data_IF_029846412223
#
_entry.id   IF_029846412223
#
_cell.length_a   1.000
_cell.length_b   1.000
_cell.length_c   1.000
_cell.angle_alpha   90.00
_cell.angle_beta   90.00
_cell.angle_gamma   90.00
#
_symmetry.space_group_name_H-M   'P 1'
#
loop_
_entity.id
_entity.type
_entity.pdbx_description
1 polymer ?
#
# COMPACT_ATOMS: atom_id res chain seq x y z
N UNK A 1 -6.37 -13.05 -25.22
CA UNK A 1 -6.22 -11.98 -24.69
C UNK A 1 -6.70 -10.77 -24.92
N UNK A 2 -6.90 -9.49 -23.65
CA UNK A 2 -7.81 -8.55 -24.14
C UNK A 2 -7.56 -7.81 -25.48
N UNK A 3 -8.28 -7.58 -26.14
CA UNK A 3 -7.81 -6.80 -27.26
C UNK A 3 -7.33 -5.55 -27.35
N UNK A 4 -6.12 -5.21 -27.50
CA UNK A 4 -4.98 -3.90 -26.91
C UNK A 4 -5.59 -2.47 -27.46
N UNK A 5 -7.25 -2.62 -27.41
CA UNK A 5 -7.73 -1.69 -28.08
C UNK A 5 -9.07 -1.10 -26.43
N UNK A 6 -9.39 -2.18 -25.49
CA UNK A 6 -10.76 -2.29 -24.68
C UNK A 6 -10.24 -1.47 -23.34
N UNK A 7 -9.68 -0.22 -23.65
CA UNK A 7 -9.31 0.33 -21.98
C UNK A 7 -10.70 1.09 -21.52
N UNK A 8 -11.50 0.36 -21.38
CA UNK A 8 -13.02 0.96 -20.63
C UNK A 8 -13.39 0.35 -19.14
N UNK A 9 -13.24 1.51 -18.23
CA UNK A 9 -13.14 0.94 -16.88
C UNK A 9 -14.53 1.43 -16.03
N UNK A 10 -14.98 0.88 -15.11
CA UNK A 10 -15.82 1.30 -14.33
C UNK A 10 -15.83 1.82 -13.23
N UNK A 11 -16.34 2.59 -12.32
CA UNK A 11 -15.57 2.61 -10.46
C UNK A 11 -17.08 2.73 -10.07
N UNK A 12 -17.23 1.61 -9.06
CA UNK A 12 -18.73 2.11 -7.86
C UNK A 12 -18.17 2.47 -6.93
N UNK A 13 -18.40 3.69 -6.12
CA UNK A 13 -17.90 4.60 -5.27
C UNK A 13 -16.58 5.28 -5.50
N UNK A 14 -16.87 7.07 -5.18
CA UNK A 14 -16.29 8.05 -6.04
C UNK A 14 -15.57 8.21 -5.10
N UNK A 15 -15.48 7.74 -3.68
CA UNK A 15 -14.93 8.49 -2.32
C UNK A 15 -13.22 8.96 -2.82
N UNK A 16 -12.56 9.61 -2.02
CA UNK A 16 -10.63 9.11 -1.85
C UNK A 16 -10.21 8.24 -2.98
N UNK A 17 -9.86 6.92 -2.55
CA UNK A 17 -9.55 5.75 -3.78
C UNK A 17 -10.28 5.86 -4.67
N UNK A 18 -11.59 5.30 -4.94
CA UNK A 18 -12.28 5.14 -6.19
C UNK A 18 -11.94 6.65 -7.20
N UNK A 19 -12.22 7.55 -6.77
CA UNK A 19 -11.69 8.98 -7.78
C UNK A 19 -10.34 8.74 -8.11
N UNK A 20 -9.15 8.29 -7.12
CA UNK A 20 -7.76 8.40 -7.50
C UNK A 20 -7.42 7.42 -8.21
N UNK A 21 -7.72 6.33 -8.60
CA UNK A 21 -8.46 5.18 -9.51
C UNK A 21 -8.73 5.42 -10.62
N UNK A 22 -9.97 6.06 -10.63
CA UNK A 22 -10.52 6.65 -11.71
C UNK A 22 -9.45 7.76 -12.78
N UNK A 23 -8.96 8.69 -11.59
CA UNK A 23 -7.80 9.75 -12.54
C UNK A 23 -6.15 8.90 -12.91
N UNK A 24 -6.27 8.16 -12.10
CA UNK A 24 -5.00 7.00 -12.05
C UNK A 24 -5.33 6.33 -13.52
N UNK A 25 -6.06 5.31 -14.04
CA UNK A 25 -6.70 4.97 -15.14
C UNK A 25 -6.88 6.20 -16.39
N UNK A 26 -6.82 7.09 -16.03
CA UNK A 26 -7.79 8.13 -17.12
C UNK A 26 -6.28 8.41 -17.21
N UNK A 27 -4.86 9.06 -16.87
CA UNK A 27 -3.52 9.19 -17.31
C UNK A 27 -3.10 8.02 -17.98
N UNK A 28 -3.70 6.93 -17.73
CA UNK A 28 -2.98 5.63 -18.06
C UNK A 28 -3.54 5.46 -19.96
N UNK A 29 -4.92 6.34 -20.28
CA UNK A 29 -5.40 6.20 -21.31
C UNK A 29 -6.93 5.70 -21.07
N UNK A 30 -7.21 5.14 -20.16
CA UNK A 30 -8.59 4.51 -19.67
C UNK A 30 -9.70 5.12 -20.19
N UNK A 31 -10.68 5.07 -20.56
CA UNK A 31 -12.15 5.67 -20.90
C UNK A 31 -12.43 5.03 -19.22
N UNK A 32 -13.30 6.11 -18.31
CA UNK A 32 -13.68 5.53 -17.29
C UNK A 32 -14.82 5.86 -16.38
N UNK A 33 -15.75 5.81 -16.62
CA UNK A 33 -17.27 5.59 -15.89
C UNK A 33 -17.35 5.85 -14.40
N UNK A 34 -18.55 5.67 -13.70
CA UNK A 34 -18.37 5.62 -12.35
C UNK A 34 -19.25 6.38 -12.11
N UNK A 35 -20.14 5.26 -10.99
CA UNK A 35 -21.20 6.32 -10.16
C UNK A 35 -21.34 5.92 -8.26
N UNK A 36 -21.32 6.79 -7.83
CA UNK A 36 -21.47 6.64 -6.16
C UNK A 36 -23.21 7.08 -5.82
N UNK A 37 -23.89 6.40 -4.91
CA UNK A 37 -24.76 6.42 -4.36
C UNK A 37 -24.99 7.75 -3.32
N UNK A 38 -24.46 8.42 -2.88
CA UNK A 38 -24.20 10.50 -2.90
C UNK A 38 -24.28 11.21 -4.01
N UNK A 39 -25.52 11.23 -4.78
CA UNK A 39 -25.56 11.88 -6.08
C UNK A 39 -24.72 13.14 -5.95
N UNK A 40 -24.61 13.88 -4.77
CA UNK A 40 -23.57 14.99 -4.58
C UNK A 40 -22.23 14.87 -5.01
N UNK A 41 -21.50 13.84 -4.61
CA UNK A 41 -20.37 13.13 -5.03
C UNK A 41 -20.02 12.56 -6.47
N UNK A 42 -21.19 12.31 -7.09
CA UNK A 42 -21.60 11.47 -8.32
C UNK A 42 -21.20 12.52 -9.69
N UNK A 43 -22.10 13.76 -9.53
CA UNK A 43 -21.82 15.17 -10.11
C UNK A 43 -20.64 15.79 -9.70
N UNK A 44 -20.21 15.98 -8.90
CA UNK A 44 -18.92 16.75 -8.07
C UNK A 44 -17.78 15.80 -9.34
N UNK A 45 -17.28 14.11 -9.54
CA UNK A 45 -16.57 13.61 -10.11
C UNK A 45 -16.82 13.64 -11.48
N UNK A 46 -18.37 13.61 -11.68
CA UNK A 46 -19.20 14.25 -13.44
C UNK A 46 -18.03 15.83 -13.96
N UNK A 47 -18.72 16.87 -13.31
CA UNK A 47 -18.15 18.20 -13.33
C UNK A 47 -16.64 18.03 -13.53
N UNK A 48 -15.90 17.57 -12.58
CA UNK A 48 -14.56 17.75 -11.89
C UNK A 48 -13.46 17.22 -13.56
N UNK A 49 -14.58 16.04 -13.98
CA UNK A 49 -13.91 15.03 -15.36
C UNK A 49 -13.44 14.15 -14.25
N UNK A 50 -13.32 13.75 -13.50
CA UNK A 50 -13.15 12.91 -12.73
C UNK A 50 -13.16 11.31 -13.50
N UNK A 51 -14.56 10.94 -13.87
CA UNK A 51 -15.56 10.46 -14.40
C UNK A 51 -16.22 10.86 -16.29
N UNK A 52 -16.26 9.93 -17.12
CA UNK A 52 -16.82 10.48 -18.32
C UNK A 52 -18.23 10.49 -18.17
N UNK A 53 -18.67 9.26 -17.47
CA UNK A 53 -20.35 8.94 -17.40
C UNK A 53 -20.53 8.32 -16.32
N UNK A 54 -21.39 7.96 -16.59
CA UNK A 54 -22.11 6.89 -14.71
C UNK A 54 -22.55 5.19 -15.95
N UNK A 55 -22.34 5.14 -16.73
CA UNK A 55 -23.22 4.09 -17.32
C UNK A 55 -22.13 2.59 -17.48
N UNK A 56 -22.47 1.67 -16.91
CA UNK A 56 -21.38 0.01 -16.66
C UNK A 56 -21.96 -0.29 -18.22
N UNK A 57 -21.25 -0.42 -19.24
CA UNK A 57 -21.65 -0.66 -20.72
C UNK A 57 -20.87 -2.27 -20.34
N UNK A 58 -21.54 -2.77 -21.11
CA UNK A 58 -21.10 -4.03 -21.65
C UNK A 58 -20.07 -5.00 -22.08
N UNK A 59 -19.09 -3.62 -22.72
CA UNK A 59 -18.05 -3.92 -23.34
C UNK A 59 -16.41 -3.44 -22.27
N UNK A 60 -16.99 -2.71 -20.89
CA UNK A 60 -16.25 -2.46 -19.93
C UNK A 60 -15.28 -4.37 -19.50
N UNK A 61 -14.12 -3.67 -19.05
CA UNK A 61 -12.71 -4.36 -19.48
C UNK A 61 -12.70 -4.85 -17.91
N UNK A 62 -12.65 -3.74 -17.01
CA UNK A 62 -12.52 -3.55 -15.84
C UNK A 62 -13.65 -2.77 -14.48
N UNK A 63 -14.23 -3.68 -13.68
CA UNK A 63 -14.79 -2.67 -12.37
C UNK A 63 -13.83 -2.75 -11.29
N UNK A 64 -13.90 -1.57 -10.46
CA UNK A 64 -13.62 -1.95 -9.13
C UNK A 64 -14.57 -1.08 -8.29
N UNK A 65 -14.64 -1.78 -7.04
CA UNK A 65 -15.34 -1.83 -5.85
C UNK A 65 -15.15 -1.05 -5.20
N UNK A 66 -15.42 0.44 -5.11
CA UNK A 66 -14.44 1.31 -3.90
C UNK A 66 -15.80 1.68 -3.30
N UNK A 67 -16.51 0.94 -2.88
CA UNK A 67 -17.34 1.08 -1.16
C UNK A 67 -16.81 0.66 -0.10
N UNK A 68 -17.68 0.88 0.98
CA UNK A 68 -17.65 0.33 2.08
C UNK A 68 -17.37 -0.89 2.43
N UNK A 69 -16.80 -1.44 2.97
CA UNK A 69 -16.25 -3.23 3.39
C UNK A 69 -17.23 -4.09 3.13
N UNK A 70 -18.04 -3.84 4.12
CA UNK A 70 -19.50 -4.55 4.44
C UNK A 70 -20.47 -4.62 3.22
N UNK A 71 -20.05 -3.90 2.38
CA UNK A 71 -21.09 -3.62 0.83
C UNK A 71 -20.41 -4.51 -0.50
N UNK A 72 -19.21 -4.42 -0.51
CA UNK A 72 -17.65 -4.88 -1.49
C UNK A 72 -18.50 -6.42 -1.98
N UNK A 73 -18.63 -7.32 -0.98
CA UNK A 73 -19.80 -8.80 -1.57
C UNK A 73 -20.41 -8.42 -2.64
N UNK A 74 -21.53 -7.58 -2.43
CA UNK A 74 -22.42 -7.62 -2.56
C UNK A 74 -22.60 -6.89 -4.18
N UNK A 75 -21.87 -5.94 -3.89
CA UNK A 75 -22.26 -4.84 -5.34
C UNK A 75 -20.93 -5.79 -6.77
N UNK A 76 -19.53 -6.46 -6.15
CA UNK A 76 -19.03 -7.19 -7.00
C UNK A 76 -20.04 -8.25 -7.66
N UNK A 77 -21.12 -9.25 -6.85
CA UNK A 77 -21.55 -10.14 -6.98
C UNK A 77 -22.92 -9.14 -7.89
N UNK A 78 -23.09 -8.62 -7.91
CA UNK A 78 -24.05 -7.89 -8.36
C UNK A 78 -23.96 -7.50 -10.12
N UNK A 79 -22.48 -6.95 -10.50
CA UNK A 79 -21.95 -6.54 -11.09
C UNK A 79 -21.52 -7.73 -12.25
N UNK A 80 -21.03 -8.87 -11.28
CA UNK A 80 -20.36 -9.95 -12.11
C UNK A 80 -21.86 -10.55 -12.81
N UNK A 81 -23.06 -10.74 -11.65
CA UNK A 81 -24.28 -11.38 -12.20
C UNK A 81 -24.74 -10.94 -13.63
N UNK A 82 -24.91 -9.38 -13.45
CA UNK A 82 -25.36 -8.75 -15.01
C UNK A 82 -24.65 -8.25 -15.81
N UNK A 83 -23.37 -9.26 -15.84
CA UNK A 83 -22.66 -9.07 -16.78
C UNK A 83 -22.33 -10.15 -17.54
N UNK A 84 -22.51 -10.25 -19.04
CA UNK A 84 -22.35 -11.32 -20.19
C UNK A 84 -20.48 -11.77 -20.64
N UNK A 85 -20.36 -10.47 -20.16
CA UNK A 85 -18.51 -10.06 -20.40
C UNK A 85 -18.19 -11.19 -19.56
N UNK A 86 -16.91 -12.44 -20.48
CA UNK A 86 -16.15 -13.15 -19.76
C UNK A 86 -14.79 -12.66 -19.66
N UNK A 87 -14.49 -11.66 -19.71
CA UNK A 87 -12.81 -10.82 -19.60
C UNK A 87 -13.28 -9.97 -18.62
N UNK A 88 -14.38 -9.43 -18.46
CA UNK A 88 -14.52 -8.77 -17.54
C UNK A 88 -13.49 -9.33 -16.41
N UNK A 89 -13.03 -7.89 -15.46
CA UNK A 89 -12.53 -8.59 -13.90
C UNK A 89 -12.81 -7.11 -13.04
N UNK A 90 -13.06 -7.97 -12.18
CA UNK A 90 -13.54 -7.40 -11.06
C UNK A 90 -12.78 -7.14 -10.09
N UNK A 91 -12.55 -6.29 -9.30
CA UNK A 91 -11.80 -6.32 -8.47
C UNK A 91 -11.95 -5.12 -7.07
N UNK A 92 -11.49 -4.65 -5.36
CA UNK A 92 -12.21 -4.40 -4.56
C UNK A 92 -10.85 -3.68 -4.40
N UNK A 93 -10.98 -2.40 -3.19
CA UNK A 93 -9.95 -2.07 -2.59
C UNK A 93 -10.21 -1.60 -1.09
N UNK A 94 -10.76 -2.51 -0.66
CA UNK A 94 -11.44 -2.29 1.01
C UNK A 94 -10.12 -2.82 1.83
N UNK A 95 -10.14 -2.76 2.95
CA UNK A 95 -9.03 -2.80 3.97
C UNK A 95 -8.71 -4.13 4.62
N UNK A 96 -9.58 -4.84 4.14
CA UNK A 96 -10.32 -6.37 4.41
C UNK A 96 -10.33 -7.16 3.81
N UNK A 97 -10.14 -8.35 3.68
CA UNK A 97 -10.46 -9.20 2.60
C UNK A 97 -11.23 -10.60 3.00
N UNK A 98 -11.00 -11.45 4.46
CA UNK A 98 -11.61 -12.39 4.51
C UNK A 98 -13.01 -12.29 3.61
N UNK A 99 -14.11 -11.88 4.18
CA UNK A 99 -15.24 -11.89 4.21
C UNK A 99 -15.70 -11.46 2.67
N UNK A 100 -15.06 -10.59 2.24
CA UNK A 100 -15.33 -10.48 0.71
C UNK A 100 -14.77 -11.56 -0.19
N UNK A 101 -13.53 -12.05 0.33
CA UNK A 101 -13.54 -13.37 -0.83
C UNK A 101 -14.40 -14.74 -0.22
N UNK A 102 -14.78 -14.78 0.22
CA UNK A 102 -15.55 -15.63 0.96
C UNK A 102 -17.32 -15.63 0.56
N UNK A 103 -17.51 -14.22 0.31
CA UNK A 103 -18.92 -13.30 -0.58
C UNK A 103 -18.94 -13.97 -1.70
N UNK A 104 -17.72 -13.40 -2.86
CA UNK A 104 -17.77 -13.64 -4.34
C UNK A 104 -17.25 -14.88 -4.60
N UNK A 105 -17.90 -15.50 -5.05
CA UNK A 105 -17.46 -17.16 -5.70
C UNK A 105 -18.00 -16.78 -7.23
N UNK A 106 -16.67 -16.08 -7.88
CA UNK A 106 -16.87 -15.92 -9.54
C UNK A 106 -15.30 -15.98 -9.83
N UNK A 107 -14.79 -16.38 -11.14
CA UNK A 107 -13.35 -16.66 -11.56
C UNK A 107 -12.67 -15.55 -11.71
N UNK A 108 -13.82 -14.79 -12.22
CA UNK A 108 -13.14 -13.15 -13.10
C UNK A 108 -12.92 -12.05 -12.04
N UNK A 109 -13.68 -12.42 -10.41
CA UNK A 109 -13.56 -11.56 -9.00
C UNK A 109 -11.72 -11.78 -8.92
N UNK A 110 -10.99 -10.78 -8.57
CA UNK A 110 -9.80 -10.97 -7.64
C UNK A 110 -9.54 -9.25 -6.65
N UNK A 111 -10.04 -9.87 -5.41
CA UNK A 111 -10.03 -8.87 -4.45
C UNK A 111 -8.94 -8.55 -4.24
N UNK A 112 -8.60 -6.35 -3.91
CA UNK A 112 -7.36 -6.34 -3.75
C UNK A 112 -7.46 -4.91 -2.46
N UNK A 113 -6.18 -4.76 -2.26
CA UNK A 113 -6.03 -3.72 -1.37
C UNK A 113 -4.72 -2.88 -1.51
N UNK A 114 -5.33 -1.60 -1.82
CA UNK A 114 -4.20 -0.48 -1.87
C UNK A 114 -3.91 0.03 -0.84
N UNK A 115 -2.44 -0.38 -0.04
CA UNK A 115 -1.94 0.50 0.96
C UNK A 115 -1.43 1.52 1.02
N UNK A 116 -2.46 2.77 0.41
CA UNK A 116 -2.41 4.26 0.29
C UNK A 116 -3.25 4.98 1.17
N UNK A 117 -3.69 5.59 0.95
CA UNK A 117 -4.30 6.85 2.00
C UNK A 117 -3.95 8.26 1.76
N UNK A 118 -4.52 9.25 2.09
CA UNK A 118 -4.68 10.65 2.38
C UNK A 118 -5.26 11.32 3.17
N UNK A 119 -5.18 11.90 4.40
CA UNK A 119 -5.55 12.78 5.38
C UNK A 119 -7.20 13.31 4.46
N UNK A 120 -6.54 13.98 3.53
CA UNK A 120 -7.99 14.60 2.66
C UNK A 120 -8.85 13.54 2.61
N UNK A 121 -10.30 13.98 2.43
CA UNK A 121 -11.22 13.27 2.34
C UNK A 121 -11.63 13.70 1.18
N UNK A 122 -12.56 12.61 0.52
CA UNK A 122 -13.53 12.29 -0.93
C UNK A 122 -12.92 13.17 -2.02
N UNK A 123 -13.39 13.85 -3.07
CA UNK A 123 -12.95 13.79 -4.40
C UNK A 123 -11.99 14.91 -4.01
N UNK A 124 -11.51 16.00 -3.08
CA UNK A 124 -11.13 16.50 -2.69
C UNK A 124 -9.28 16.35 -2.08
N UNK A 125 -9.46 14.75 -2.04
CA UNK A 125 -8.25 14.64 -1.70
C UNK A 125 -7.50 13.85 -2.69
N UNK A 126 -8.43 13.45 -4.21
CA UNK A 126 -8.11 12.35 -4.92
C UNK A 126 -6.90 13.01 -5.87
N UNK A 127 -5.75 12.05 -6.16
CA UNK A 127 -4.82 11.94 -7.06
C UNK A 127 -4.49 11.04 -8.05
N UNK A 128 -4.04 11.26 -9.00
CA UNK A 128 -3.82 10.05 -10.21
C UNK A 128 -2.32 9.44 -9.72
N UNK A 129 -1.72 10.66 -8.83
CA UNK A 129 -0.22 9.53 -8.45
C UNK A 129 -0.14 8.67 -7.29
N UNK A 130 -1.64 8.77 -6.57
CA UNK A 130 -1.72 8.02 -4.91
C UNK A 130 -1.43 6.68 -5.08
N UNK A 131 -0.83 5.54 -6.01
CA UNK A 131 -0.61 4.70 -5.54
C UNK A 131 0.85 4.51 -6.36
N UNK A 132 1.46 5.47 -6.39
CA UNK A 132 2.56 5.57 -7.31
C UNK A 132 4.27 5.02 -6.40
N UNK A 133 4.58 3.88 -6.40
CA UNK A 133 4.98 3.24 -5.20
C UNK A 133 4.59 2.61 -3.69
N UNK A 134 3.18 2.47 -3.87
CA UNK A 134 2.45 1.94 -3.08
C UNK A 134 2.38 0.48 -3.30
N UNK A 135 2.14 -0.08 -2.22
CA UNK A 135 1.74 -1.69 -1.74
C UNK A 135 0.89 -1.93 -2.34
N UNK A 136 0.28 -2.51 -3.17
CA UNK A 136 -1.74 -3.25 -3.56
C UNK A 136 -1.57 -5.04 -3.55
N UNK A 137 -2.02 -5.36 -2.14
CA UNK A 137 -1.92 -6.64 -2.21
C UNK A 137 -3.54 -7.47 -2.90
N UNK A 138 -3.25 -7.93 -3.81
CA UNK A 138 -3.76 -9.44 -3.80
C UNK A 138 -4.07 -9.91 -3.47
N UNK A 139 -5.31 -10.37 -3.25
CA UNK A 139 -5.63 -11.82 -2.64
C UNK A 139 -6.28 -12.99 -3.59
N UNK A 140 -5.84 -13.46 -4.48
CA UNK A 140 -6.11 -14.72 -5.43
C UNK A 140 -6.71 -15.72 -4.57
N UNK A 141 -7.90 -16.58 -5.01
CA UNK A 141 -8.11 -18.01 -4.36
C UNK A 141 -8.21 -18.55 -5.36
N UNK A 142 -9.06 -20.05 -5.36
CA UNK A 142 -8.46 -21.55 -6.18
C UNK A 142 -9.24 -21.20 -7.17
N UNK A 143 -10.45 -20.00 -7.31
CA UNK A 143 -11.42 -20.05 -8.77
C UNK A 143 -10.75 -18.92 -9.19
N UNK A 144 -9.86 -18.00 -8.65
CA UNK A 144 -8.99 -16.74 -9.73
C UNK A 144 -8.53 -17.42 -11.09
N UNK A 145 -9.33 -16.81 -11.98
CA UNK A 145 -8.70 -17.39 -13.70
C UNK A 145 -6.96 -16.60 -13.23
N UNK A 146 -6.20 -17.01 -13.69
CA UNK A 146 -4.74 -16.86 -14.13
C UNK A 146 -4.76 -15.87 -15.34
N UNK A 147 -5.82 -15.67 -15.83
CA UNK A 147 -5.65 -14.47 -16.89
C UNK A 147 -6.50 -13.33 -15.90
N UNK A 148 -7.10 -13.44 -15.48
CA UNK A 148 -7.78 -12.25 -14.20
C UNK A 148 -6.47 -12.23 -13.63
N UNK A 149 -5.61 -12.39 -12.73
CA UNK A 149 -4.49 -12.11 -11.99
C UNK A 149 -3.36 -11.66 -12.99
N UNK A 150 -3.24 -12.19 -13.99
CA UNK A 150 -2.07 -11.35 -14.73
C UNK A 150 -2.33 -10.29 -15.29
N UNK A 151 -3.94 -9.74 -16.05
CA UNK A 151 -3.67 -8.77 -16.33
C UNK A 151 -4.19 -7.75 -15.51
N UNK A 152 -5.12 -7.67 -14.49
CA UNK A 152 -5.14 -7.05 -13.00
C UNK A 152 -4.34 -6.62 -12.52
N UNK A 153 -3.13 -7.39 -12.10
CA UNK A 153 -1.36 -7.20 -11.90
C UNK A 153 -0.68 -6.43 -12.56
N UNK A 154 -0.97 -6.70 -14.29
CA UNK A 154 -0.68 -5.54 -15.49
C UNK A 154 -1.09 -4.42 -15.20
N UNK A 155 -2.01 -3.92 -14.77
CA UNK A 155 -2.91 -2.33 -15.01
C UNK A 155 -2.55 -1.67 -13.67
N UNK A 156 -2.10 -2.31 -12.87
CA UNK A 156 -1.79 -1.91 -11.26
C UNK A 156 -0.38 -1.80 -11.14
N UNK A 157 0.38 -2.57 -11.84
CA UNK A 157 1.62 -2.15 -12.40
C UNK A 157 2.24 -1.01 -13.38
N UNK A 158 0.97 -0.58 -14.34
CA UNK A 158 1.14 0.55 -15.03
C UNK A 158 0.82 1.84 -14.48
N UNK A 159 -0.13 1.79 -13.26
CA UNK A 159 -0.45 2.63 -12.02
C UNK A 159 0.31 3.04 -11.26
N UNK A 160 1.65 2.41 -10.90
CA UNK A 160 3.17 2.70 -10.07
C UNK A 160 2.93 1.69 -9.28
N UNK A 161 2.19 0.73 -8.47
CA UNK A 161 2.13 0.57 -7.58
C UNK A 161 2.87 -1.36 -7.60
N UNK A 162 3.21 -1.68 -6.02
CA UNK A 162 4.52 -2.89 -6.09
C UNK A 162 3.50 -3.91 -5.47
N UNK A 163 2.95 -5.04 -6.26
CA UNK A 163 2.33 -6.11 -6.41
C UNK A 163 2.64 -7.00 -5.34
N UNK A 164 1.35 -7.47 -4.19
CA UNK A 164 1.79 -8.46 -3.72
C UNK A 164 0.79 -9.50 -3.52
N UNK A 165 1.31 -10.67 -3.84
CA UNK A 165 0.05 -11.75 -3.51
C UNK A 165 0.38 -12.38 -2.07
N UNK A 166 -0.91 -12.12 -1.37
CA UNK A 166 -1.27 -13.10 -0.23
C UNK A 166 -2.52 -13.66 0.11
N UNK A 167 -2.88 -14.98 0.74
CA UNK A 167 -4.12 -15.41 0.95
C UNK A 167 -5.34 -13.93 1.72
N UNK A 168 -6.21 -14.20 1.87
CA UNK A 168 -7.25 -13.56 2.60
C UNK A 168 -6.97 -13.30 3.93
N UNK A 169 -6.82 -14.70 4.88
CA UNK A 169 -6.84 -14.94 6.29
C UNK A 169 -5.72 -14.10 6.63
N UNK A 170 -4.56 -14.51 5.68
CA UNK A 170 -3.20 -14.07 6.15
C UNK A 170 -2.84 -12.34 5.73
N UNK A 171 -4.00 -11.61 4.59
CA UNK A 171 -3.76 -10.72 4.48
C UNK A 171 -4.65 -10.04 6.00
N UNK A 172 -5.38 -10.17 6.47
CA UNK A 172 -6.74 -9.81 7.58
C UNK A 172 -5.48 -9.91 9.05
N UNK A 173 -5.25 -10.42 9.37
CA UNK A 173 -4.34 -10.75 10.26
C UNK A 173 -2.74 -9.86 10.27
N UNK A 174 -2.23 -10.08 8.73
CA UNK A 174 -1.39 -8.99 8.84
C UNK A 174 -1.51 -7.68 9.20
N UNK A 175 -2.52 -7.05 8.29
CA UNK A 175 -2.93 -5.39 8.38
C UNK A 175 -3.33 -5.52 9.79
N UNK A 176 -4.45 -6.09 10.94
CA UNK A 176 -4.62 -5.91 12.05
C UNK A 176 -3.19 -5.46 12.04
N UNK A 177 -2.15 -6.44 12.66
CA UNK A 177 -1.01 -5.39 13.48
C UNK A 177 -0.01 -4.45 12.49
N UNK A 178 -0.21 -4.39 11.06
CA UNK A 178 0.57 -3.25 10.55
C UNK A 178 -0.08 -2.00 10.33
N UNK A 179 -1.96 -1.54 10.34
CA UNK A 179 -2.96 -1.23 10.68
C UNK A 179 -3.78 -0.26 11.26
N UNK A 180 -4.63 -1.32 11.56
CA UNK A 180 -5.99 -1.38 12.39
C UNK A 180 -5.10 -1.44 14.15
N UNK A 181 -4.46 -2.09 14.24
CA UNK A 181 -4.09 -2.04 15.87
C UNK A 181 -3.20 -0.74 16.25
N UNK A 182 -2.50 0.29 15.50
CA UNK A 182 -1.72 1.21 15.28
C UNK A 182 -2.74 2.49 15.44
N UNK A 183 -3.57 2.01 14.99
CA UNK A 183 -4.49 3.16 14.76
C UNK A 183 -4.98 3.19 15.89
N UNK A 184 -6.01 2.14 16.27
CA UNK A 184 -6.83 1.87 17.80
C UNK A 184 -5.81 2.66 18.76
N UNK A 185 -4.41 1.99 18.76
CA UNK A 185 -3.49 2.46 20.01
C UNK A 185 -3.49 4.58 19.84
N UNK A 186 -3.26 4.73 18.87
CA UNK A 186 -3.10 6.24 18.94
C UNK A 186 -4.14 6.53 18.83
N UNK A 187 -5.50 6.49 18.78
CA UNK A 187 -7.23 6.55 19.47
C UNK A 187 -6.73 6.91 21.02
N UNK A 188 -6.71 5.88 21.26
CA UNK A 188 -6.87 5.33 22.98
C UNK A 188 -5.74 6.48 23.32
N UNK A 189 -4.55 6.07 23.03
CA UNK A 189 -3.47 7.22 23.36
C UNK A 189 -3.90 8.35 23.43
N UNK A 190 -4.49 9.54 22.38
CA UNK A 190 -4.96 10.02 22.34
C UNK A 190 -5.51 10.74 23.55
N UNK A 191 -6.86 10.17 23.64
CA UNK A 191 -8.08 9.57 24.59
C UNK A 191 -7.31 10.27 25.86
N UNK A 192 -6.40 9.01 26.41
CA UNK A 192 -6.13 9.24 27.56
C UNK A 192 -5.16 10.77 27.79
N UNK A 193 -4.82 10.70 26.87
CA UNK A 193 -3.71 12.29 26.99
C UNK A 193 -5.10 13.66 27.47
N UNK A 194 -6.30 13.19 26.52
CA UNK A 194 -7.05 14.05 26.70
C UNK A 194 -7.46 13.85 28.03
N UNK A 195 -8.16 12.93 28.59
CA UNK A 195 -8.53 12.75 29.91
C UNK A 195 -7.50 13.04 31.19
N UNK A 196 -6.02 13.39 31.58
CA UNK A 196 -5.45 13.66 31.82
C UNK A 196 -5.74 15.51 31.98
N UNK A 197 -5.67 15.92 30.40
CA UNK A 197 -5.37 17.22 30.18
C UNK A 197 -6.80 17.75 31.10
N UNK A 198 -7.61 17.49 30.90
CA UNK A 198 -8.83 18.07 31.46
C UNK A 198 -8.28 18.46 33.37
N UNK A 199 -7.44 17.64 34.12
CA UNK A 199 -7.19 17.83 35.11
C UNK A 199 -6.32 18.67 35.33
N UNK A 200 -4.74 18.76 33.94
CA UNK A 200 -3.74 19.33 34.27
C UNK A 200 -3.19 19.51 32.31
N UNK A 201 -4.19 20.77 32.36
CA UNK A 201 -4.02 21.35 30.88
C UNK A 201 -2.38 21.31 30.85
N UNK A 202 -1.31 21.41 31.58
CA UNK A 202 0.08 21.16 30.77
C UNK A 202 0.86 20.39 30.25
N UNK A 203 -0.28 19.21 30.62
CA UNK A 203 0.07 17.84 29.94
C UNK A 203 0.45 18.16 28.30
N UNK A 204 -0.87 18.97 27.61
CA UNK A 204 -0.60 18.93 26.22
C UNK A 204 0.79 20.00 25.70
N UNK A 205 1.07 20.76 26.30
CA UNK A 205 2.14 21.67 26.68
C UNK A 205 3.68 20.90 26.23
N UNK A 206 3.70 19.65 27.04
CA UNK A 206 4.73 18.58 27.09
C UNK A 206 4.29 17.75 25.65
N UNK A 207 3.35 17.53 25.36
CA UNK A 207 2.86 16.73 24.25
C UNK A 207 4.09 17.35 22.95
N UNK A 208 5.02 16.78 23.05
CA UNK A 208 6.97 16.84 22.24
C UNK A 208 6.72 15.74 20.84
N UNK A 209 7.79 16.15 20.10
CA UNK A 209 7.71 15.24 18.63
C UNK A 209 7.06 13.79 19.06
N UNK A 210 7.51 13.22 19.75
CA UNK A 210 7.22 11.47 19.80
C UNK A 210 5.58 11.23 19.84
N UNK A 211 5.23 11.86 21.30
CA UNK A 211 3.97 11.92 21.20
C UNK A 211 2.68 12.11 19.88
N UNK A 212 3.25 13.82 19.48
CA UNK A 212 2.33 13.62 18.16
C UNK A 212 2.85 12.49 16.62
N UNK A 213 3.68 12.16 16.67
CA UNK A 213 4.18 11.34 15.71
C UNK A 213 3.50 9.98 15.92
N UNK A 214 3.06 9.27 17.33
CA UNK A 214 2.64 8.44 17.65
C UNK A 214 0.79 8.43 17.86
N UNK A 215 0.31 9.84 17.55
CA UNK A 215 -1.08 10.03 17.30
C UNK A 215 -1.53 10.26 16.08
N UNK A 216 -0.61 10.77 15.49
CA UNK A 216 -0.60 11.36 13.85
C UNK A 216 -2.20 10.71 13.56
N UNK A 217 -1.84 9.50 12.99
CA UNK A 217 -2.79 8.56 12.76
C UNK A 217 -4.26 8.87 13.05
N UNK A 218 -4.41 9.06 14.45
CA UNK A 218 -5.56 9.33 15.19
C UNK A 218 -6.81 10.46 14.90
N UNK A 219 -5.81 11.47 13.79
CA UNK A 219 -6.77 12.09 13.25
C UNK A 219 -7.72 12.15 11.72
N UNK A 220 -7.04 11.30 11.71
CA UNK A 220 -8.15 10.51 10.32
C UNK A 220 -9.39 10.22 10.64
N UNK A 221 -9.59 10.26 9.44
CA UNK A 221 -11.54 9.94 9.15
C UNK A 221 -12.16 9.45 10.45
N UNK A 222 -12.74 8.89 11.33
CA UNK A 222 -13.09 8.18 12.44
C UNK A 222 -14.57 7.28 11.64
N UNK A 223 -15.33 8.05 10.39
CA UNK A 223 -16.05 7.14 10.00
C UNK A 223 -16.28 5.75 9.35
N UNK A 224 -15.06 5.88 8.79
CA UNK A 224 -14.13 4.51 7.65
C UNK A 224 -14.06 3.19 8.67
N UNK A 225 -13.44 3.78 10.24
CA UNK A 225 -13.05 2.57 10.62
C UNK A 225 -13.90 1.62 11.60
N UNK A 226 -15.38 2.09 11.78
CA UNK A 226 -16.15 1.08 12.80
C UNK A 226 -16.44 -0.26 11.93
N UNK A 227 -16.45 -0.13 9.97
CA UNK A 227 -16.90 -0.98 9.47
C UNK A 227 -15.48 -1.88 9.00
N UNK A 228 -14.66 -1.31 9.19
CA UNK A 228 -13.18 -1.97 8.87
C UNK A 228 -12.80 -2.87 9.91
N UNK A 229 -13.03 -2.67 11.04
CA UNK A 229 -12.53 -2.72 12.37
C UNK A 229 -13.53 -3.99 12.77
N UNK A 230 -14.68 -4.23 12.54
CA UNK A 230 -15.50 -4.96 12.58
C UNK A 230 -15.17 -5.96 12.17
N UNK A 231 -15.08 -5.57 10.41
CA UNK A 231 -15.17 -6.86 9.86
C UNK A 231 -13.66 -7.54 9.71
N UNK A 232 -12.83 -6.96 10.30
CA UNK A 232 -11.92 -7.74 10.88
C UNK A 232 -11.37 -7.82 12.37
N UNK A 233 -12.60 -7.97 12.91
CA UNK A 233 -12.54 -7.80 14.56
C UNK A 233 -11.28 -9.54 15.65
N UNK A 234 -11.74 -10.46 14.52
CA UNK A 234 -10.87 -11.46 15.39
C UNK A 234 -9.62 -11.15 15.20
N UNK A 235 -8.90 -11.07 13.59
CA UNK A 235 -7.55 -10.89 14.25
C UNK A 235 -7.12 -9.67 14.90
N UNK A 236 -7.71 -8.37 15.01
CA UNK A 236 -7.71 -7.68 15.59
C UNK A 236 -7.86 -7.92 17.08
N UNK A 237 -8.42 -8.51 17.69
CA UNK A 237 -9.04 -8.76 19.23
C UNK A 237 -7.42 -9.55 19.77
N UNK A 238 -6.97 -10.69 18.99
CA UNK A 238 -5.90 -11.81 18.89
C UNK A 238 -4.59 -10.68 18.95
N UNK A 239 -4.50 -9.62 18.05
CA UNK A 239 -3.31 -8.71 17.83
C UNK A 239 -3.20 -7.65 19.26
N UNK A 240 -4.40 -7.49 19.62
CA UNK A 240 -4.55 -6.82 20.96
C UNK A 240 -4.25 -7.79 22.02
N UNK A 241 -4.73 -8.39 22.53
CA UNK A 241 -4.18 -9.73 23.25
C UNK A 241 -2.64 -10.00 23.54
N UNK A 242 -2.24 -10.23 22.17
CA UNK A 242 -0.93 -10.68 21.95
C UNK A 242 -0.13 -8.74 22.97
N UNK A 243 -0.45 -7.83 22.45
CA UNK A 243 -0.03 -6.57 22.86
C UNK A 243 0.10 -6.18 24.41
N UNK A 244 -1.65 -6.52 24.70
CA UNK A 244 -1.77 -6.61 26.37
C UNK A 244 -1.03 -7.01 27.32
N UNK A 245 -0.53 -8.15 27.03
CA UNK A 245 0.43 -9.50 27.86
C UNK A 245 1.72 -8.94 27.76
N UNK A 246 2.27 -7.84 26.64
CA UNK A 246 3.44 -7.11 26.11
C UNK A 246 3.75 -6.73 27.00
N UNK A 247 2.64 -5.19 27.51
CA UNK A 247 2.20 -4.08 27.79
C UNK A 247 2.34 -4.48 29.61
N UNK A 248 1.85 -5.97 29.89
CA UNK A 248 1.75 -6.03 30.90
C UNK A 248 2.98 -6.40 31.64
N UNK A 249 4.03 -7.22 30.67
CA UNK A 249 5.21 -7.72 30.95
C UNK A 249 6.22 -6.32 31.27
N UNK A 250 6.13 -5.14 30.48
CA UNK A 250 7.29 -4.03 30.71
C UNK A 250 6.62 -3.52 32.10
N UNK A 251 5.14 -3.59 32.12
CA UNK A 251 4.62 -2.80 33.63
C UNK A 251 4.85 -3.80 34.91
N UNK A 252 5.46 -4.50 34.67
CA UNK A 252 5.87 -5.86 35.46
C UNK A 252 7.46 -5.70 35.84
N UNK A 253 7.85 -5.64 35.10
CA UNK A 253 9.45 -4.73 34.79
C UNK A 253 10.19 -3.52 35.44
N UNK A 254 9.05 -2.49 35.34
CA UNK A 254 8.88 -1.54 35.93
C UNK A 254 8.66 -1.38 37.31
N UNK A 255 7.73 -2.37 37.96
CA UNK A 255 7.46 -2.26 39.76
C UNK A 255 8.56 -2.91 39.96
N UNK A 256 9.47 -3.73 39.59
CA UNK A 256 10.31 -4.74 39.92
C UNK A 256 12.06 -4.62 39.88
N UNK A 257 11.82 -2.67 39.10
CA UNK A 257 12.82 -2.39 38.88
C UNK A 257 13.73 -3.00 38.01
N UNK A 258 13.76 -4.06 36.72
CA UNK A 258 13.85 -5.11 36.16
C UNK A 258 14.59 -4.05 34.79
N UNK A 259 15.66 -3.16 35.28
CA UNK A 259 16.13 -2.67 34.39
C UNK A 259 16.67 -3.61 32.31
N UNK A 260 17.00 -4.82 33.03
CA UNK A 260 17.39 -5.23 31.69
C UNK A 260 16.50 -5.89 30.99
N UNK A 261 15.39 -6.50 31.50
CA UNK A 261 14.15 -6.21 31.04
C UNK A 261 14.03 -5.19 29.58
N UNK A 262 13.46 -4.02 30.28
CA UNK A 262 13.15 -3.11 29.56
C UNK A 262 14.61 -2.75 28.32
N UNK A 263 15.52 -2.43 28.88
CA UNK A 263 16.58 -2.69 27.87
C UNK A 263 16.82 -3.08 26.65
N UNK A 264 16.99 -4.28 27.17
CA UNK A 264 16.46 -5.94 25.88
C UNK A 264 15.47 -5.35 25.34
N UNK A 265 13.91 -4.65 25.74
CA UNK A 265 13.26 -4.95 25.12
C UNK A 265 13.01 -3.89 23.80
N UNK A 266 13.66 -2.52 24.56
CA UNK A 266 13.62 -1.54 23.67
C UNK A 266 15.08 -1.68 22.43
N UNK A 267 15.91 -2.28 22.71
CA UNK A 267 16.87 -2.51 21.92
C UNK A 267 16.35 -3.82 21.15
N UNK A 268 15.60 -4.40 21.14
CA UNK A 268 15.29 -5.36 20.22
C UNK A 268 14.23 -4.41 19.06
N UNK A 269 13.37 -3.71 20.04
CA UNK A 269 12.22 -3.10 18.84
C UNK A 269 13.00 -1.63 18.14
N UNK A 270 13.91 -0.96 18.51
CA UNK A 270 14.79 -0.19 18.42
C UNK A 270 15.76 -1.03 16.79
N UNK A 271 15.96 -2.43 16.92
CA UNK A 271 16.72 -3.08 15.75
C UNK A 271 15.46 -3.62 14.80
N UNK A 272 14.73 -3.68 15.09
CA UNK A 272 13.88 -4.27 14.10
C UNK A 272 13.00 -2.96 13.35
N UNK A 273 12.92 -1.34 14.57
CA UNK A 273 12.22 -0.67 13.28
C UNK A 273 13.33 -0.05 12.37
N UNK A 274 14.76 -0.46 12.22
CA UNK A 274 15.85 -0.16 11.41
C UNK A 274 15.49 -1.22 10.23
N UNK A 275 15.14 -2.11 10.31
CA UNK A 275 15.43 -3.39 9.66
C UNK A 275 13.96 -3.08 8.57
N UNK A 276 13.20 -2.20 9.18
CA UNK A 276 11.72 -2.34 8.05
C UNK A 276 12.25 -1.23 6.92
N UNK A 277 11.68 -2.05 5.85
CA UNK A 277 12.05 -1.55 4.49
C UNK A 277 11.15 0.22 4.73
N UNK A 278 11.94 1.00 4.64
CA UNK A 278 11.82 2.46 4.04
C UNK A 278 10.98 2.98 3.47
N UNK A 279 9.88 3.50 3.68
CA UNK A 279 9.04 4.01 2.50
C UNK A 279 9.53 4.34 1.34
N UNK A 280 8.76 3.60 0.31
CA UNK A 280 9.40 3.73 -0.83
C UNK A 280 9.94 5.33 -1.50
N UNK A 281 10.86 6.09 -1.29
CA UNK A 281 11.04 6.95 -1.36
C UNK A 281 10.32 7.38 -2.91
N UNK A 282 9.68 8.55 -2.70
CA UNK A 282 8.73 9.22 -4.06
C UNK A 282 10.01 9.16 -4.99
N UNK A 283 9.51 8.71 -5.89
CA UNK A 283 10.49 8.39 -7.12
C UNK A 283 11.15 9.66 -7.49
N UNK A 284 10.82 11.13 -6.51
CA UNK A 284 11.60 12.29 -6.54
C UNK A 284 12.71 12.25 -5.87
N UNK A 285 12.93 11.26 -5.44
CA UNK A 285 13.85 11.08 -4.33
C UNK A 285 14.99 10.11 -4.33
N UNK A 286 14.55 9.01 -5.76
CA UNK A 286 15.29 8.14 -5.90
C UNK A 286 16.26 8.65 -7.23
N UNK A 287 17.40 8.30 -7.19
CA UNK A 287 18.36 7.97 -8.37
C UNK A 287 18.84 7.02 -8.92
N UNK A 288 18.22 6.57 -10.51
CA UNK A 288 19.01 5.63 -11.15
C UNK A 288 20.11 5.55 -11.73
N UNK A 289 21.09 4.96 -11.11
CA UNK A 289 22.34 4.52 -11.72
C UNK A 289 22.67 3.20 -12.01
N UNK A 290 22.86 3.56 -13.83
CA UNK A 290 23.29 2.52 -14.28
C UNK A 290 24.84 2.19 -14.42
N UNK A 291 24.92 0.85 -13.74
CA UNK A 291 26.39 -0.01 -13.63
C UNK A 291 26.39 -1.12 -14.84
N UNK A 292 27.41 -0.35 -15.56
CA UNK A 292 28.09 -1.70 -16.33
C UNK A 292 28.93 -2.47 -15.98
N UNK A 293 28.68 -4.24 -16.24
CA UNK A 293 29.31 -5.26 -15.32
C UNK A 293 29.47 -6.10 -16.19
N UNK A 294 30.31 -7.03 -15.97
CA UNK A 294 30.91 -8.08 -16.56
C UNK A 294 29.79 -9.55 -16.18
N UNK A 295 29.16 -10.18 -17.21
CA UNK A 295 28.64 -11.29 -16.39
C UNK A 295 29.24 -12.59 -15.86
N UNK A 296 29.75 -12.49 -14.28
CA UNK A 296 31.12 -12.64 -13.97
C UNK A 296 30.68 -12.96 -12.28
N UNK A 297 30.55 -14.59 -11.68
CA UNK A 297 30.46 -14.73 -10.25
C UNK A 297 31.54 -13.42 -9.40
N UNK A 298 30.89 -13.19 -8.14
CA UNK A 298 31.00 -12.16 -7.49
C UNK A 298 31.06 -10.16 -7.88
N UNK A 299 30.84 -10.11 -9.05
CA UNK A 299 30.24 -8.73 -9.57
C UNK A 299 29.20 -8.32 -8.93
N UNK A 300 28.07 -9.02 -8.37
CA UNK A 300 27.11 -8.16 -8.07
C UNK A 300 27.40 -8.18 -6.55
N UNK A 301 27.83 -9.26 -6.02
CA UNK A 301 28.39 -9.14 -4.19
C UNK A 301 29.18 -7.53 -4.14
N UNK A 302 30.42 -7.56 -5.29
CA UNK A 302 31.10 -6.28 -5.23
C UNK A 302 30.57 -4.53 -5.16
N UNK A 303 29.52 -5.14 -5.93
CA UNK A 303 28.45 -3.93 -5.72
C UNK A 303 27.79 -3.07 -4.47
N UNK A 304 27.14 -4.75 -4.09
CA UNK A 304 26.25 -4.45 -2.87
C UNK A 304 27.34 -4.38 -1.62
N UNK A 305 28.89 -4.96 -1.42
CA UNK A 305 29.25 -4.80 -1.02
C UNK A 305 29.93 -3.18 -0.34
N UNK A 306 30.13 -2.83 -1.73
CA UNK A 306 30.35 -1.04 -1.86
C UNK A 306 29.26 0.16 -1.57
N UNK A 307 27.89 -0.67 -1.52
CA UNK A 307 26.55 -0.49 -1.06
C UNK A 307 26.66 0.04 0.72
N UNK A 308 26.90 -1.24 1.47
CA UNK A 308 27.17 -1.67 2.75
C UNK A 308 27.82 -0.82 3.53
N UNK A 309 29.33 -0.51 2.82
CA UNK A 309 30.47 -0.05 2.90
C UNK A 309 30.00 1.15 3.63
N UNK A 310 29.24 1.65 2.45
CA UNK A 310 29.02 3.41 2.59
C UNK A 310 27.22 4.04 3.38
N UNK A 311 26.65 2.60 3.57
CA UNK A 311 25.55 2.77 4.39
C UNK A 311 24.77 3.66 3.27
N UNK A 312 24.64 2.99 1.78
CA UNK A 312 24.16 3.21 1.31
C UNK A 312 23.12 1.91 0.67
N UNK A 313 21.54 2.51 1.16
CA UNK A 313 20.18 1.59 0.51
C UNK A 313 20.54 1.44 -0.95
N UNK A 314 20.31 0.49 -1.26
CA UNK A 314 20.14 -0.03 -2.47
C UNK A 314 18.14 -0.37 -2.47
N UNK A 315 17.48 0.18 -3.40
CA UNK A 315 16.20 0.19 -3.32
C UNK A 315 15.44 -1.04 -3.93
N UNK A 316 15.86 -0.88 -5.16
CA UNK A 316 15.21 -1.74 -6.19
C UNK A 316 16.78 -2.23 -7.15
N UNK A 317 16.83 -3.16 -7.92
CA UNK A 317 18.03 -4.20 -8.76
C UNK A 317 17.30 -4.53 -9.41
N UNK A 318 17.80 -3.98 -10.93
CA UNK A 318 17.22 -4.79 -12.03
C UNK A 318 18.42 -5.17 -12.74
N UNK A 319 18.74 -6.39 -13.45
CA UNK A 319 19.63 -7.17 -14.13
C UNK A 319 19.23 -7.18 -15.93
N UNK A 320 19.92 -5.91 -16.41
CA UNK A 320 19.48 -6.19 -17.46
C UNK A 320 20.98 -7.30 -18.81
N UNK A 321 20.02 -8.09 -19.52
CA UNK A 321 21.45 -8.67 -20.20
C UNK A 321 22.01 -8.05 -21.66
N UNK A 322 23.17 -7.82 -21.96
CA UNK A 322 23.23 -7.50 -23.28
C UNK A 322 22.91 -8.47 -24.34
N UNK A 323 22.43 -8.62 -25.26
CA UNK A 323 22.49 -9.32 -26.64
C UNK A 323 23.82 -10.50 -26.82
N UNK A 324 24.65 -9.82 -26.48
CA UNK A 324 26.07 -10.11 -27.03
C UNK A 324 27.04 -11.14 -25.63
N UNK A 325 26.04 -11.53 -24.79
CA UNK A 325 26.40 -13.20 -23.79
C UNK A 325 28.11 -12.36 -22.61
N UNK A 326 28.67 -11.07 -22.97
CA UNK A 326 29.82 -11.42 -21.48
C UNK A 326 29.55 -9.53 -21.31
N UNK A 327 28.65 -8.80 -21.19
CA UNK A 327 28.23 -7.46 -20.47
C UNK A 327 26.84 -7.75 -20.48
N UNK A 328 26.65 -7.16 -18.83
CA UNK A 328 25.45 -7.30 -18.34
C UNK A 328 25.09 -5.34 -17.60
N UNK A 329 23.79 -5.16 -18.01
CA UNK A 329 24.00 -3.31 -16.61
C UNK A 329 23.29 -3.82 -15.83
N UNK A 330 23.55 -3.54 -14.80
CA UNK A 330 22.75 -3.24 -13.65
C UNK A 330 22.00 -1.85 -13.37
N UNK A 331 21.16 -1.64 -13.02
CA UNK A 331 19.70 -0.49 -12.81
C UNK A 331 19.71 -0.40 -11.31
N UNK A 332 20.47 0.55 -10.58
CA UNK A 332 20.03 0.49 -9.04
C UNK A 332 19.58 1.63 -8.33
N UNK A 333 18.60 0.85 -8.07
CA UNK A 333 17.76 2.66 -7.30
C UNK A 333 18.38 3.09 -5.69
N UNK A 334 18.86 4.23 -5.63
CA UNK A 334 19.87 4.59 -4.55
C UNK A 334 19.08 5.80 -3.95
N UNK A 335 18.97 6.18 -2.94
CA UNK A 335 18.81 7.95 -2.32
C UNK A 335 19.31 8.66 -3.25
N UNK A 336 18.69 9.70 -3.71
CA UNK A 336 19.04 10.65 -5.09
C UNK A 336 20.17 10.92 -4.14
N UNK A 337 20.21 11.81 -2.61
CA UNK A 337 21.21 12.57 -1.70
C UNK A 337 22.28 11.89 -1.69
N UNK A 338 22.73 9.87 -2.39
CA UNK A 338 23.79 9.89 -2.27
C UNK A 338 24.10 9.23 -3.54
N UNK A 339 23.42 9.53 -4.63
CA UNK A 339 24.06 8.97 -5.97
C UNK A 339 25.07 9.40 -6.56
N UNK A 340 25.43 10.62 -6.14
CA UNK A 340 26.53 10.75 -6.70
C UNK A 340 28.09 10.41 -6.14
N UNK A 341 27.71 10.23 -4.80
CA UNK A 341 29.00 10.05 -3.50
C UNK A 341 28.80 8.65 -4.01
N UNK A 342 27.94 7.54 -4.37
CA UNK A 342 28.38 6.30 -4.84
C UNK A 342 28.42 6.26 -6.10
N UNK A 343 28.02 6.29 -6.51
CA UNK A 343 28.82 6.56 -8.19
C UNK A 343 29.71 6.98 -8.17
N UNK A 344 30.32 7.63 -7.10
CA UNK A 344 31.68 8.02 -8.05
C UNK A 344 32.90 6.88 -7.22
N UNK A 345 32.12 5.91 -5.36
CA UNK A 345 32.49 5.20 -5.23
C UNK A 345 33.00 3.93 -5.77
N UNK A 346 31.67 3.36 -6.81
CA UNK A 346 31.51 2.52 -7.97
C UNK A 346 33.19 2.57 -8.77
N UNK A 347 32.73 4.31 -9.66
CA UNK A 347 33.96 4.19 -10.47
C UNK A 347 35.40 3.91 -9.57
N UNK A 348 35.76 4.04 -8.36
CA UNK A 348 37.07 4.08 -8.08
C UNK A 348 36.95 3.04 -8.29
N UNK A 349 36.23 1.95 -7.56
CA UNK A 349 36.29 0.50 -7.90
C UNK A 349 36.34 -0.02 -9.50
N UNK A 350 36.84 0.55 -10.17
CA UNK A 350 36.75 0.09 -11.65
C UNK A 350 35.47 0.25 -12.54
N UNK A 351 34.24 0.07 -11.65
CA UNK A 351 32.72 -0.07 -12.71
C UNK A 351 32.47 1.52 -13.44
N UNK A 352 31.90 1.36 -14.49
CA UNK A 352 31.48 2.41 -15.35
C UNK A 352 30.37 2.61 -14.74
N UNK A 353 30.09 3.47 -14.33
CA UNK A 353 28.78 4.84 -13.84
C UNK A 353 27.96 5.56 -14.96
N UNK A 354 26.72 5.25 -14.93
CA UNK A 354 25.90 6.38 -15.46
C UNK A 354 24.67 6.55 -14.70
N UNK A 355 23.92 7.91 -14.67
CA UNK A 355 22.82 8.42 -14.67
C UNK A 355 21.65 8.36 -15.55
N UNK A 356 20.54 7.52 -14.55
CA UNK A 356 19.32 7.84 -16.20
C UNK A 356 19.00 8.93 -15.52
#
# INVERSE_FOLDING_TARGET
MTSPNNRRAHVVGLGLIGSSIALALRESGWSVTGVDDDATVHEAALVSGVVVGHELSDDVALVVVATPAGTVAKVASEVLHGSSNKHLIVTDVAGVKGAIVEGVSDPRFLAGHPMAGSELRGLAGARADLFRGCTWVLTPTSLTEPETYTTLHGILRELGANIVAVDADDHDRLVAVASHVPHLLAGALMNEATRVAEQDAVLLQLAAGGFRDMTRVAAGDPSIWPDILFENREAISQSLLALEERLKGLREALNNDDHDVIATDLSEAALARRLLPGRALHSENLAYLRVAVSDQPGVLAAVTMAASEMLVNIYDIEIAHGIEGSRGTLLLAVDARLSDSFSKALTERGFQVGHE
#
